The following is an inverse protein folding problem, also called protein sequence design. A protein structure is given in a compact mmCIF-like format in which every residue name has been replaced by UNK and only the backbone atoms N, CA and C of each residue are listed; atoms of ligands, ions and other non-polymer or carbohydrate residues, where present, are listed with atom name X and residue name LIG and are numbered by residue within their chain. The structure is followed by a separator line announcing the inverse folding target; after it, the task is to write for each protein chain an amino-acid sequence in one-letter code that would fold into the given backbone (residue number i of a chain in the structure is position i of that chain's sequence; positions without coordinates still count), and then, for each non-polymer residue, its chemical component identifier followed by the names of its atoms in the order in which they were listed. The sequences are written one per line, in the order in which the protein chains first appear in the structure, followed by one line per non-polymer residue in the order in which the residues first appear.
data_IF_916772315931
#
_entry.id   IF_916772315931
#
_cell.length_a   1.000
_cell.length_b   1.000
_cell.length_c   1.000
_cell.angle_alpha   90.00
_cell.angle_beta   90.00
_cell.angle_gamma   90.00
#
_symmetry.space_group_name_H-M   'P 1'
#
loop_
_entity.id
_entity.type
_entity.pdbx_description
1 polymer ?
#
# COMPACT_ATOMS: atom_id res chain seq x y z
N UNK A 1 -1.73 -19.68 3.17
CA UNK A 1 -1.72 -18.43 3.49
C UNK A 1 -0.87 -17.29 2.52
N UNK A 2 0.02 -18.01 3.46
CA UNK A 2 2.15 -17.11 3.27
C UNK A 2 2.37 -16.57 1.96
N UNK A 3 2.52 -17.40 1.55
CA UNK A 3 2.93 -17.52 -0.26
C UNK A 3 1.98 -16.61 -1.26
N UNK A 4 0.63 -17.06 -1.05
CA UNK A 4 -0.07 -15.91 -1.70
C UNK A 4 0.17 -14.23 -0.81
N UNK A 5 0.68 -13.74 0.12
CA UNK A 5 0.81 -13.01 0.53
C UNK A 5 2.25 -12.10 -0.36
N UNK A 6 3.32 -13.32 -0.25
CA UNK A 6 4.32 -12.89 -1.15
C UNK A 6 4.44 -12.67 -2.65
N UNK A 7 3.26 -13.58 -3.30
CA UNK A 7 3.29 -13.40 -4.57
C UNK A 7 2.41 -12.43 -5.19
N UNK A 8 1.59 -11.39 -4.09
CA UNK A 8 0.82 -10.56 -4.52
C UNK A 8 2.54 -9.22 -4.54
N UNK A 9 3.36 -9.33 -3.10
CA UNK A 9 4.41 -8.60 -2.75
C UNK A 9 5.17 -8.17 -3.95
N UNK A 10 5.43 -9.75 -4.68
CA UNK A 10 6.30 -9.96 -6.03
C UNK A 10 6.01 -9.34 -6.90
N UNK A 11 4.31 -8.93 -7.00
CA UNK A 11 3.98 -8.10 -8.36
C UNK A 11 4.25 -6.83 -8.47
N UNK A 12 4.15 -6.03 -7.16
CA UNK A 12 5.03 -4.84 -7.38
C UNK A 12 6.37 -4.38 -6.57
N UNK A 13 6.52 -5.45 -6.10
CA UNK A 13 8.31 -4.61 -5.49
C UNK A 13 8.76 -4.35 -6.13
N UNK A 14 9.03 -4.55 -7.78
CA UNK A 14 10.45 -3.70 -8.45
C UNK A 14 9.42 -2.40 -8.35
N UNK A 15 8.40 -1.81 -8.46
CA UNK A 15 7.90 -0.39 -8.76
C UNK A 15 8.58 -0.11 -7.30
N UNK A 16 8.09 -0.76 -5.79
CA UNK A 16 8.74 -0.12 -4.74
C UNK A 16 9.97 -0.01 -4.82
N UNK A 17 11.11 -0.56 -5.07
CA UNK A 17 12.13 -0.53 -4.83
C UNK A 17 12.83 0.75 -6.46
N UNK A 18 11.99 1.19 -7.32
CA UNK A 18 12.28 1.94 -8.03
C UNK A 18 12.21 3.66 -8.01
N UNK A 19 10.35 3.90 -6.69
CA UNK A 19 10.01 4.64 -5.59
C UNK A 19 10.58 4.67 -4.58
N UNK A 20 11.61 3.83 -4.11
CA UNK A 20 11.91 4.30 -2.99
C UNK A 20 12.05 5.41 -2.08
N UNK A 21 11.39 4.96 -0.71
CA UNK A 21 10.65 6.65 -0.02
C UNK A 21 11.00 5.96 1.92
N UNK A 22 11.28 6.97 2.17
CA UNK A 22 11.31 6.54 3.80
C UNK A 22 9.70 5.47 4.35
N UNK A 23 8.78 6.28 3.55
CA UNK A 23 7.58 5.93 4.26
C UNK A 23 6.47 5.54 3.10
N UNK A 24 5.66 4.72 3.20
CA UNK A 24 4.96 3.95 2.12
C UNK A 24 3.68 4.18 2.51
N UNK A 25 2.03 4.90 2.38
CA UNK A 25 1.38 5.39 2.32
C UNK A 25 -0.14 4.15 1.65
N UNK A 26 -0.44 3.58 2.30
CA UNK A 26 -1.77 2.35 2.16
C UNK A 26 -2.66 2.91 1.96
N UNK A 27 -3.80 2.69 1.08
CA UNK A 27 -5.33 2.79 0.94
C UNK A 27 -6.06 1.80 0.38
N UNK A 28 -7.05 1.76 -0.03
CA UNK A 28 -8.04 0.40 -0.25
C UNK A 28 -8.07 -0.81 0.11
N UNK A 29 -8.66 -1.78 -0.31
CA UNK A 29 -8.59 -3.00 -0.10
C UNK A 29 -7.28 -3.96 0.24
N UNK A 30 -6.17 -3.46 -0.02
CA UNK A 30 -4.76 -3.84 -0.07
C UNK A 30 -4.23 -3.23 1.43
N UNK A 31 -4.93 -2.52 1.88
CA UNK A 31 -4.33 -1.81 3.18
C UNK A 31 -5.02 -2.75 4.41
N UNK A 32 -5.53 -3.58 4.71
CA UNK A 32 -6.84 -4.08 5.24
C UNK A 32 -5.49 -5.54 5.48
N UNK A 33 -4.72 -5.75 4.41
CA UNK A 33 -3.93 -7.07 4.65
C UNK A 33 -3.02 -6.79 5.62
N UNK A 34 -2.96 -7.29 6.73
CA UNK A 34 -1.77 -6.97 7.62
C UNK A 34 -0.65 -7.49 7.30
N UNK A 35 -0.63 -8.78 7.00
CA UNK A 35 0.71 -9.80 6.38
C UNK A 35 1.61 -9.19 5.26
N UNK A 36 0.65 -8.76 3.96
CA UNK A 36 0.95 -7.72 3.08
C UNK A 36 1.84 -6.01 3.71
N UNK A 37 1.29 -5.67 4.70
CA UNK A 37 1.76 -4.72 5.42
C UNK A 37 3.63 -5.21 5.94
N UNK A 38 3.42 -6.17 6.65
CA UNK A 38 4.22 -6.64 7.22
C UNK A 38 5.69 -7.15 6.56
N UNK A 39 5.23 -7.60 5.19
CA UNK A 39 6.09 -8.14 4.20
C UNK A 39 6.89 -6.75 3.61
N UNK A 40 5.89 -5.95 3.04
CA UNK A 40 6.67 -4.42 2.99
C UNK A 40 7.98 -3.90 3.61
N UNK A 41 6.87 -4.03 5.01
CA UNK A 41 8.43 -3.60 6.04
C UNK A 41 9.48 -4.35 6.45
N UNK A 42 9.52 -5.34 6.32
CA UNK A 42 10.65 -6.29 6.35
C UNK A 42 11.47 -6.48 4.60
N UNK A 43 11.03 -6.60 4.01
CA UNK A 43 11.49 -6.49 2.60
C UNK A 43 11.99 -5.12 1.93
N UNK A 44 11.73 -3.74 2.56
CA UNK A 44 12.11 -2.54 2.05
C UNK A 44 13.02 -1.92 2.80
N UNK A 45 12.82 -2.19 4.33
CA UNK A 45 13.13 -1.61 5.72
C UNK A 45 12.21 0.18 5.56
N UNK A 46 11.23 -0.10 4.48
CA UNK A 46 10.47 1.94 5.02
C UNK A 46 9.38 1.59 5.98
N UNK A 47 8.85 3.08 6.68
CA UNK A 47 7.44 2.85 7.88
C UNK A 47 6.56 2.95 6.16
N UNK A 48 5.53 1.80 7.24
CA UNK A 48 4.24 1.91 6.47
C UNK A 48 3.12 1.71 7.01
N UNK A 49 2.56 3.34 6.58
CA UNK A 49 1.50 3.76 7.30
C UNK A 49 -0.05 3.69 6.31
N UNK A 50 -1.17 2.88 6.89
CA UNK A 50 -2.57 2.92 6.18
C UNK A 50 -3.27 4.75 6.49
N UNK A 51 -4.05 4.74 5.39
CA UNK A 51 -4.84 5.91 5.56
C UNK A 51 -6.49 5.43 6.33
N UNK A 52 -6.73 6.94 7.09
CA UNK A 52 -7.98 6.74 7.27
C UNK A 52 -8.75 6.32 6.56
N UNK A 53 -9.98 5.63 7.09
CA UNK A 53 -11.12 5.32 5.89
C UNK A 53 -10.29 4.88 4.34
N UNK A 54 -9.52 3.78 4.87
CA UNK A 54 -8.24 3.30 3.76
C UNK A 54 -9.32 2.94 2.34
N UNK A 55 -10.56 2.55 2.65
CA UNK A 55 -11.72 1.89 1.07
C UNK A 55 -12.54 3.07 0.98
N UNK A 56 -12.58 4.24 1.11
CA UNK A 56 -13.36 5.85 0.77
C UNK A 56 -12.51 6.58 0.29
N UNK A 57 -10.94 6.39 0.46
CA UNK A 57 -9.86 7.42 -0.11
C UNK A 57 -10.06 7.30 -1.84
N UNK A 58 -10.59 6.63 -2.39
CA UNK A 58 -10.66 6.65 -3.95
C UNK A 58 -11.34 7.34 -4.35
N UNK A 59 -12.88 7.44 -3.46
CA UNK A 59 -13.93 8.07 -4.16
C UNK A 59 -13.98 9.49 -3.64
N UNK A 60 -13.41 9.47 -1.82
CA UNK A 60 -12.64 11.03 -1.73
C UNK A 60 -12.26 11.53 -2.74
N UNK A 61 -11.51 10.91 -2.67
CA UNK A 61 -9.78 11.91 -4.34
C UNK A 61 -10.87 12.66 -5.31
N UNK A 62 -11.58 11.67 -5.95
CA UNK A 62 -12.55 11.71 -6.61
C UNK A 62 -13.61 13.20 -6.75
N UNK A 63 -13.89 13.26 -5.53
CA UNK A 63 -15.37 13.95 -5.47
C UNK A 63 -14.28 15.51 -4.65
N UNK A 64 -12.88 15.38 -3.84
CA UNK A 64 -12.14 16.51 -3.93
C UNK A 64 -11.26 17.02 -5.12
N UNK A 65 -10.96 16.24 -5.95
CA UNK A 65 -10.20 17.07 -7.31
C UNK A 65 -11.15 17.00 -8.16
N UNK A 66 -12.20 16.41 -8.64
CA UNK A 66 -13.03 16.85 -9.78
C UNK A 66 -13.52 18.66 -9.68
N UNK A 67 -13.03 19.57 -8.70
CA UNK A 67 -13.47 20.62 -8.77
C UNK A 67 -11.87 21.24 -9.58
N UNK A 68 -10.97 20.64 -9.45
CA UNK A 68 -9.78 21.26 -10.44
C UNK A 68 -9.66 20.82 -11.79
#
# INVERSE_FOLDING_TARGET
AAGVNYALYKRFSTMLRKLRSNIIIMSGGGSLNQALKDIIVRETDCQVMELAEPLFNGALGCCVYSEA
#
